data_IF_884119470475
#
_entry.id   IF_884119470475
#
_cell.length_a   1.000
_cell.length_b   1.000
_cell.length_c   1.000
_cell.angle_alpha   90.00
_cell.angle_beta   90.00
_cell.angle_gamma   90.00
#
_symmetry.space_group_name_H-M   'P 1'
#
loop_
_entity.id
_entity.type
_entity.pdbx_description
1 polymer ?
#
# COMPACT_ATOMS: atom_id res chain seq x y z
N UNK A 1 9.53 25.64 15.04
CA UNK A 1 8.96 24.48 14.58
C UNK A 1 9.74 23.07 14.53
N UNK A 2 9.65 22.42 15.64
CA UNK A 2 10.68 21.48 16.05
C UNK A 2 10.05 20.12 15.62
N UNK A 3 10.48 19.26 14.75
CA UNK A 3 9.43 18.35 13.90
C UNK A 3 10.47 16.87 14.70
N UNK A 4 9.81 16.59 16.05
CA UNK A 4 10.40 15.46 16.73
C UNK A 4 9.54 13.82 15.86
N UNK A 5 9.45 14.19 15.08
CA UNK A 5 8.41 12.96 13.92
C UNK A 5 8.91 11.99 12.92
N UNK A 6 10.35 12.75 12.87
CA UNK A 6 10.69 12.28 11.29
C UNK A 6 11.40 10.30 11.82
N UNK A 7 11.41 9.72 13.15
CA UNK A 7 11.24 8.24 12.96
C UNK A 7 10.05 7.42 12.96
N UNK A 8 8.85 8.40 12.07
CA UNK A 8 7.49 7.64 11.25
C UNK A 8 6.62 6.67 12.96
N UNK A 9 6.70 5.61 13.12
CA UNK A 9 5.91 5.29 13.99
C UNK A 9 6.58 4.66 15.22
N UNK A 10 8.25 4.72 16.22
CA UNK A 10 8.80 4.51 16.33
C UNK A 10 9.17 5.81 17.25
N UNK A 11 8.40 6.95 17.07
CA UNK A 11 8.44 8.37 17.75
C UNK A 11 8.75 8.21 19.24
N UNK A 12 10.18 8.78 19.97
CA UNK A 12 10.57 8.55 20.92
C UNK A 12 10.10 9.32 21.92
N UNK A 13 8.40 9.71 22.04
CA UNK A 13 7.63 10.26 23.06
C UNK A 13 8.19 10.52 24.00
N UNK A 14 8.99 9.72 24.84
CA UNK A 14 9.79 10.01 26.31
C UNK A 14 10.71 11.37 25.74
N UNK A 15 11.56 11.86 24.67
CA UNK A 15 12.39 12.60 24.60
C UNK A 15 11.21 13.53 24.10
N UNK A 16 10.45 13.55 23.73
CA UNK A 16 9.47 14.69 23.27
C UNK A 16 8.96 15.44 24.39
N UNK A 17 8.54 14.83 25.46
CA UNK A 17 7.99 14.66 27.19
C UNK A 17 9.43 15.52 27.71
N UNK A 18 10.33 14.95 27.58
CA UNK A 18 11.39 15.52 28.27
C UNK A 18 11.59 17.45 27.39
N UNK A 19 12.02 17.21 26.71
CA UNK A 19 12.11 18.27 26.06
C UNK A 19 11.04 19.82 26.01
N UNK A 20 9.69 19.12 26.24
CA UNK A 20 8.73 20.31 26.23
C UNK A 20 8.80 20.88 27.79
N UNK A 21 9.40 19.88 28.56
CA UNK A 21 9.16 20.06 30.13
C UNK A 21 10.77 21.39 30.10
N UNK A 22 11.67 20.66 29.61
CA UNK A 22 12.79 21.30 29.53
C UNK A 22 12.36 22.73 29.09
N UNK A 23 12.14 23.18 27.89
CA UNK A 23 11.10 24.01 27.11
C UNK A 23 10.20 25.36 27.91
N UNK A 24 9.77 24.35 28.49
CA UNK A 24 8.55 25.13 29.15
C UNK A 24 9.40 25.71 30.68
N UNK A 25 10.26 25.23 31.22
CA UNK A 25 11.27 25.35 32.41
C UNK A 25 12.01 26.76 31.43
N UNK A 26 12.50 27.13 30.29
CA UNK A 26 13.42 27.75 30.07
C UNK A 26 12.75 29.10 29.64
N UNK A 27 11.14 28.92 28.74
CA UNK A 27 10.34 29.68 28.14
C UNK A 27 9.21 30.38 28.30
N UNK A 28 9.12 30.23 30.58
CA UNK A 28 8.00 30.66 30.98
C UNK A 28 6.74 30.28 30.86
N UNK A 29 6.46 28.90 30.38
CA UNK A 29 5.46 27.68 30.14
C UNK A 29 5.50 27.98 28.86
N UNK A 30 6.15 28.30 27.86
CA UNK A 30 5.75 28.00 26.88
C UNK A 30 5.84 26.73 26.45
N UNK A 31 5.29 25.99 24.97
CA UNK A 31 5.17 24.56 24.59
C UNK A 31 5.35 24.78 23.66
N UNK A 32 6.34 23.73 22.61
CA UNK A 32 6.26 23.90 21.05
C UNK A 32 5.57 22.96 20.55
N UNK A 33 4.90 23.28 19.46
CA UNK A 33 3.80 22.88 18.20
C UNK A 33 3.75 21.43 18.31
N UNK A 34 3.12 20.34 18.36
CA UNK A 34 3.16 19.05 18.12
C UNK A 34 2.68 18.82 17.31
N UNK A 35 3.02 17.92 15.69
CA UNK A 35 2.27 17.69 14.66
C UNK A 35 2.22 15.70 14.85
N UNK A 36 2.40 14.80 15.91
CA UNK A 36 2.18 14.18 16.28
C UNK A 36 2.71 13.05 15.15
N UNK A 37 3.08 12.01 15.22
CA UNK A 37 3.87 10.86 14.03
C UNK A 37 3.42 11.48 12.90
N UNK A 38 4.14 10.93 11.67
CA UNK A 38 4.03 11.16 10.55
C UNK A 38 2.74 9.88 9.68
N UNK A 39 1.73 10.87 9.13
CA UNK A 39 0.47 10.62 9.23
C UNK A 39 0.24 9.55 7.95
N UNK A 40 1.39 9.46 7.10
CA UNK A 40 1.89 8.90 6.04
C UNK A 40 2.13 7.46 6.21
N UNK A 41 2.89 7.45 7.20
CA UNK A 41 3.63 5.99 7.99
C UNK A 41 2.85 5.47 8.66
N UNK A 42 1.69 5.68 9.08
CA UNK A 42 -0.15 5.67 9.78
C UNK A 42 -0.62 4.67 9.07
N UNK A 43 -0.92 5.88 7.56
CA UNK A 43 -2.08 5.12 6.89
C UNK A 43 -0.74 3.74 5.91
N UNK A 44 0.18 4.02 5.53
CA UNK A 44 1.00 2.67 5.01
C UNK A 44 1.12 1.39 6.05
N UNK A 45 1.12 1.93 7.42
CA UNK A 45 1.08 0.42 8.25
C UNK A 45 -0.35 0.17 8.31
N UNK A 46 -1.42 0.91 8.63
CA UNK A 46 -2.77 0.52 8.64
C UNK A 46 -2.99 -0.36 7.48
N UNK A 47 -2.86 0.32 6.14
CA UNK A 47 -2.90 -0.85 4.99
C UNK A 47 -2.20 -2.04 5.00
N UNK A 48 -1.11 -1.99 5.12
CA UNK A 48 -0.07 -3.28 5.84
C UNK A 48 -1.01 -4.75 6.23
N UNK A 49 -0.88 -3.49 7.79
CA UNK A 49 -1.95 -4.63 8.15
C UNK A 49 -2.95 -4.95 8.22
N UNK A 50 -3.95 -4.18 7.46
CA UNK A 50 -5.38 -4.95 6.85
C UNK A 50 -5.25 -6.44 5.78
N UNK A 51 -3.93 -6.12 5.02
CA UNK A 51 -3.85 -7.05 4.21
C UNK A 51 -3.06 -7.97 4.52
N UNK A 52 -2.17 -8.38 5.54
CA UNK A 52 -0.63 -9.20 6.01
C UNK A 52 -1.25 -10.62 5.60
N UNK A 53 -2.47 -10.76 6.29
CA UNK A 53 -3.42 -12.17 6.71
C UNK A 53 -3.71 -12.73 4.86
N UNK A 54 -4.00 -11.79 4.19
CA UNK A 54 -4.07 -12.48 2.98
C UNK A 54 -3.17 -12.78 2.29
N UNK A 55 -1.79 -12.61 2.59
CA UNK A 55 -0.54 -12.37 2.30
C UNK A 55 -0.51 -12.05 0.80
N UNK A 56 -0.92 -10.94 0.63
CA UNK A 56 -1.25 -9.86 -0.54
C UNK A 56 0.42 -9.32 -1.25
N UNK A 57 1.14 -8.86 -0.41
CA UNK A 57 2.62 -8.64 -0.30
C UNK A 57 3.29 -9.69 -0.93
N UNK A 58 3.27 -10.75 -0.46
CA UNK A 58 3.83 -12.37 -0.97
C UNK A 58 3.70 -12.84 -2.15
N UNK A 59 2.14 -12.37 -2.57
CA UNK A 59 1.25 -13.04 -3.87
C UNK A 59 1.85 -11.48 -4.66
N UNK A 60 2.07 -10.22 -4.80
CA UNK A 60 2.15 -9.47 -6.08
C UNK A 60 3.77 -9.34 -6.02
N UNK A 61 4.44 -9.77 -4.69
CA UNK A 61 6.00 -9.61 -5.48
C UNK A 61 6.18 -10.89 -6.08
N UNK A 62 5.75 -11.85 -5.46
CA UNK A 62 5.96 -13.53 -6.82
C UNK A 62 5.67 -12.99 -7.98
N UNK A 63 5.04 -12.73 -8.53
CA UNK A 63 4.47 -12.37 -9.74
C UNK A 63 5.70 -11.80 -10.72
N UNK A 64 5.92 -10.54 -9.86
CA UNK A 64 7.28 -9.90 -10.16
C UNK A 64 8.64 -11.06 -10.41
N UNK A 65 8.84 -11.28 -9.41
CA UNK A 65 10.07 -12.21 -8.91
C UNK A 65 9.96 -13.47 -9.37
N UNK A 66 9.41 -14.01 -10.00
CA UNK A 66 9.28 -15.36 -11.15
C UNK A 66 10.19 -15.12 -12.61
N UNK A 67 9.77 -14.25 -13.41
CA UNK A 67 10.48 -13.52 -14.06
C UNK A 67 12.00 -12.36 -14.33
N UNK A 68 11.97 -12.04 -12.49
CA UNK A 68 13.07 -11.27 -12.43
C UNK A 68 14.41 -11.83 -12.32
N UNK A 69 15.39 -11.22 -13.72
CA UNK A 69 16.62 -11.67 -13.89
C UNK A 69 16.75 -13.16 -14.22
N UNK A 70 15.25 -13.92 -15.61
CA UNK A 70 15.36 -15.04 -15.70
C UNK A 70 14.73 -14.84 -17.17
N UNK A 71 16.26 -14.89 -17.65
CA UNK A 71 15.35 -14.77 -19.23
C UNK A 71 15.01 -15.46 -20.15
N UNK A 72 15.67 -17.03 -20.10
CA UNK A 72 14.58 -18.45 -20.94
C UNK A 72 13.25 -18.40 -20.61
N UNK A 73 13.02 -18.28 -18.83
CA UNK A 73 11.89 -18.11 -18.56
C UNK A 73 10.69 -16.92 -18.98
N UNK A 74 11.05 -15.82 -19.42
CA UNK A 74 10.75 -14.60 -19.67
C UNK A 74 10.29 -14.84 -21.25
N UNK A 75 11.20 -15.37 -21.95
CA UNK A 75 11.14 -15.90 -23.40
C UNK A 75 9.79 -17.26 -23.63
N UNK A 76 9.46 -18.03 -22.68
CA UNK A 76 8.88 -18.96 -22.52
C UNK A 76 7.67 -18.46 -22.12
N UNK A 77 7.38 -17.20 -21.35
CA UNK A 77 5.96 -16.65 -21.18
C UNK A 77 5.64 -16.14 -22.07
N UNK A 78 6.58 -15.01 -22.82
CA UNK A 78 6.15 -14.37 -24.13
C UNK A 78 5.57 -15.26 -24.87
N UNK A 79 6.62 -16.59 -25.35
CA UNK A 79 6.11 -17.36 -26.36
C UNK A 79 4.65 -18.01 -26.44
N UNK A 80 4.35 -18.10 -25.23
CA UNK A 80 3.34 -18.81 -24.92
C UNK A 80 2.51 -18.00 -24.82
N UNK A 81 2.02 -16.69 -23.81
CA UNK A 81 0.60 -15.89 -23.80
C UNK A 81 0.68 -14.93 -24.84
N UNK A 82 2.17 -14.48 -25.80
CA UNK A 82 1.91 -13.67 -26.78
C UNK A 82 2.24 -11.64 -26.19
N UNK A 83 2.85 -11.80 -25.18
CA UNK A 83 2.09 -10.91 -24.49
C UNK A 83 4.02 -10.18 -23.88
N UNK A 84 4.06 -9.25 -23.32
CA UNK A 84 5.52 -8.53 -23.17
C UNK A 84 5.27 -8.06 -21.93
N UNK A 85 4.02 -7.89 -21.50
CA UNK A 85 3.57 -6.86 -19.96
C UNK A 85 4.00 -8.25 -19.33
N UNK A 86 4.83 -7.65 -17.91
CA UNK A 86 4.97 -8.18 -17.04
C UNK A 86 4.28 -7.55 -15.50
N UNK A 87 4.76 -8.28 -14.30
CA UNK A 87 4.19 -7.44 -13.14
C UNK A 87 5.58 -6.29 -12.81
N UNK A 88 5.02 -5.78 -11.91
CA UNK A 88 5.66 -4.17 -11.14
C UNK A 88 6.08 -4.60 -10.01
N UNK A 89 7.60 -4.17 -9.41
CA UNK A 89 7.94 -4.88 -8.27
C UNK A 89 7.17 -4.26 -6.95
N UNK A 90 6.83 -4.78 -6.25
CA UNK A 90 6.48 -4.19 -4.50
C UNK A 90 6.90 -3.68 -3.92
N UNK A 91 6.72 -2.80 -2.91
CA UNK A 91 7.45 -1.99 -2.18
C UNK A 91 7.24 -1.78 -0.93
N UNK A 92 7.72 -2.74 0.21
CA UNK A 92 7.19 -3.35 1.28
C UNK A 92 7.07 -1.77 2.49
N UNK A 93 7.80 -1.18 1.93
CA UNK A 93 6.85 0.22 2.80
C UNK A 93 6.12 0.66 2.53
N UNK A 94 5.65 0.90 1.18
CA UNK A 94 5.04 1.56 0.31
C UNK A 94 3.30 1.20 0.23
N UNK A 95 3.51 0.60 0.82
CA UNK A 95 1.49 -0.23 0.64
C UNK A 95 0.69 0.44 -0.48
N UNK A 96 0.26 1.66 -0.74
CA UNK A 96 -0.52 2.63 -1.03
C UNK A 96 -0.12 3.07 -2.39
N UNK A 97 1.66 3.03 -2.60
CA UNK A 97 1.90 3.25 -3.83
C UNK A 97 1.98 2.27 -4.58
N UNK A 98 1.41 0.93 -4.28
CA UNK A 98 1.77 -0.61 -4.67
C UNK A 98 -0.08 -0.39 -5.45
N UNK A 99 -0.61 0.39 -5.57
CA UNK A 99 -1.78 0.08 -6.43
C UNK A 99 -1.73 0.31 -7.57
N UNK A 100 -0.75 0.79 -8.62
CA UNK A 100 -0.40 0.33 -9.74
C UNK A 100 0.45 -0.95 -9.91
N UNK A 101 0.99 -1.75 -8.94
CA UNK A 101 1.55 -2.91 -8.93
C UNK A 101 0.20 -3.82 -9.15
N UNK A 102 -0.46 -3.74 -8.49
CA UNK A 102 -1.79 -4.63 -7.91
C UNK A 102 -2.75 -4.10 -9.67
N UNK A 103 -3.37 -3.32 -10.47
CA UNK A 103 -3.56 -2.80 -11.27
C UNK A 103 -2.84 -3.32 -12.51
N UNK A 104 -1.63 -3.67 -12.21
CA UNK A 104 -0.63 -4.39 -13.27
C UNK A 104 -1.01 -6.16 -13.03
N UNK A 105 -0.80 -6.36 -12.16
CA UNK A 105 -1.10 -7.60 -11.68
C UNK A 105 -2.79 -8.29 -12.36
N UNK A 106 -3.68 -7.19 -12.18
CA UNK A 106 -4.61 -7.57 -12.92
C UNK A 106 -4.50 -7.62 -14.28
N UNK A 107 -4.19 -7.00 -15.19
CA UNK A 107 -3.98 -7.34 -16.37
C UNK A 107 -2.86 -8.59 -16.64
N UNK A 108 -2.18 -8.57 -15.75
CA UNK A 108 -1.29 -9.88 -16.85
C UNK A 108 -1.98 -11.56 -15.91
N UNK A 109 -2.81 -11.19 -15.36
CA UNK A 109 -3.43 -12.84 -14.44
C UNK A 109 -4.54 -13.71 -15.31
N UNK A 110 -5.02 -13.46 -16.23
CA UNK A 110 -5.12 -14.18 -17.28
C UNK A 110 -3.86 -15.04 -18.07
N UNK A 111 -3.06 -14.42 -17.98
CA UNK A 111 -1.49 -15.07 -19.06
C UNK A 111 -0.89 -15.43 -18.00
N UNK A 112 -0.73 -15.33 -16.58
CA UNK A 112 -0.17 -16.33 -15.71
C UNK A 112 -1.27 -17.35 -15.38
N UNK A 113 -2.31 -17.58 -15.82
CA UNK A 113 -2.91 -18.55 -15.60
C UNK A 113 -2.77 -19.86 -16.30
N UNK A 114 -2.65 -19.14 -17.70
CA UNK A 114 -2.06 -19.79 -19.04
C UNK A 114 -0.34 -20.27 -18.43
N UNK A 115 0.26 -19.48 -17.69
CA UNK A 115 1.81 -20.04 -17.82
C UNK A 115 1.51 -21.50 -16.70
N UNK A 116 1.27 -21.23 -15.66
CA UNK A 116 0.72 -22.18 -14.60
C UNK A 116 0.23 -23.35 -15.55
N UNK A 117 -0.64 -23.59 -15.99
CA UNK A 117 -1.49 -24.43 -16.87
C UNK A 117 -0.22 -25.11 -17.73
N UNK A 118 0.62 -24.19 -18.34
CA UNK A 118 1.74 -24.79 -19.33
C UNK A 118 1.91 -25.61 -18.69
N UNK A 119 3.38 -25.27 -17.06
CA UNK A 119 3.49 -26.00 -16.62
C UNK A 119 3.05 -27.24 -15.88
N UNK A 120 1.90 -26.99 -15.26
CA UNK A 120 0.88 -28.45 -14.66
C UNK A 120 0.91 -29.60 -15.78
N UNK A 121 1.14 -29.07 -17.20
CA UNK A 121 0.17 -29.95 -18.20
C UNK A 121 1.87 -30.76 -18.94
N UNK A 122 3.06 -30.05 -17.89
CA UNK A 122 4.73 -30.17 -18.83
C UNK A 122 4.97 -29.49 -19.89
N UNK A 123 4.23 -28.72 -20.67
CA UNK A 123 4.63 -28.17 -21.44
C UNK A 123 5.60 -27.38 -21.31
N UNK A 124 5.80 -26.68 -19.77
CA UNK A 124 7.08 -25.85 -19.90
C UNK A 124 7.73 -26.45 -18.57
N UNK A 125 8.90 -26.17 -18.51
CA UNK A 125 9.75 -26.61 -17.13
C UNK A 125 8.98 -26.14 -15.61
N UNK A 126 9.00 -26.58 -14.78
CA UNK A 126 8.52 -26.13 -13.39
C UNK A 126 9.56 -25.41 -13.04
N UNK A 127 9.84 -23.94 -12.50
CA UNK A 127 10.32 -23.15 -11.75
C UNK A 127 10.96 -24.06 -10.64
N UNK A 128 10.27 -24.68 -9.77
CA UNK A 128 10.87 -25.28 -8.71
C UNK A 128 10.91 -23.61 -7.38
N UNK A 129 10.28 -22.59 -7.49
CA UNK A 129 10.67 -21.87 -7.04
C UNK A 129 9.67 -21.26 -6.07
N UNK A 130 9.71 -20.77 -4.85
CA UNK A 130 8.93 -20.28 -3.78
C UNK A 130 7.71 -19.27 -4.00
N UNK A 131 8.63 -18.81 -5.49
CA UNK A 131 7.58 -17.47 -6.01
C UNK A 131 6.31 -17.85 -6.98
N UNK A 132 6.85 -19.41 -7.82
CA UNK A 132 5.90 -20.09 -8.55
C UNK A 132 4.96 -20.79 -7.55
N UNK A 133 5.27 -21.40 -6.45
CA UNK A 133 4.47 -22.01 -5.49
C UNK A 133 3.15 -21.05 -4.73
N UNK A 134 3.75 -19.96 -5.18
CA UNK A 134 2.88 -18.75 -4.43
C UNK A 134 1.73 -18.65 -5.60
N UNK A 135 2.45 -18.54 -6.61
CA UNK A 135 1.38 -18.28 -7.94
C UNK A 135 0.67 -19.25 -7.92
N UNK A 136 0.83 -20.92 -7.80
CA UNK A 136 0.41 -22.01 -7.60
C UNK A 136 -0.81 -22.54 -7.06
N UNK A 137 -0.52 -21.53 -5.37
CA UNK A 137 -1.81 -21.53 -4.68
C UNK A 137 -2.58 -20.41 -4.81
N UNK A 138 -2.56 -18.90 -4.96
CA UNK A 138 -3.08 -18.45 -5.67
C UNK A 138 -4.24 -18.64 -6.84
N UNK A 139 -3.74 -19.67 -8.00
CA UNK A 139 -4.65 -19.50 -8.55
C UNK A 139 -5.88 -20.79 -8.61
N UNK A 140 -5.73 -21.55 -6.84
CA UNK A 140 -6.32 -22.47 -6.50
C UNK A 140 -7.46 -21.51 -5.52
N UNK A 141 -7.30 -20.36 -5.33
CA UNK A 141 -7.73 -19.69 -4.28
C UNK A 141 -8.95 -18.64 -5.00
N UNK A 142 -10.32 -19.18 -5.07
CA UNK A 142 -11.72 -18.51 -5.69
C UNK A 142 -11.78 -16.82 -5.66
N UNK A 143 -10.84 -16.63 -4.67
CA UNK A 143 -11.05 -15.36 -3.95
C UNK A 143 -10.51 -14.41 -4.01
N UNK A 144 -8.72 -14.54 -5.27
CA UNK A 144 -8.00 -14.24 -4.72
C UNK A 144 -7.92 -12.80 -6.08
N UNK A 145 -8.75 -12.34 -7.01
CA UNK A 145 -9.14 -11.44 -7.61
C UNK A 145 -9.96 -10.53 -6.92
N UNK A 146 -10.67 -10.94 -5.82
CA UNK A 146 -11.20 -10.40 -4.91
C UNK A 146 -10.87 -9.62 -3.81
N UNK A 147 -9.88 -10.51 -3.72
CA UNK A 147 -8.76 -9.68 -2.63
C UNK A 147 -8.00 -8.62 -3.06
N UNK A 148 -7.98 -8.90 -4.56
CA UNK A 148 -7.11 -7.83 -5.27
C UNK A 148 -8.07 -6.79 -5.23
N UNK A 149 -9.12 -6.68 -5.79
CA UNK A 149 -9.79 -6.04 -6.20
C UNK A 149 -9.59 -4.90 -4.84
N UNK A 150 -10.42 -5.34 -3.50
CA UNK A 150 -10.37 -4.58 -2.04
C UNK A 150 -8.88 -4.29 -2.03
N UNK A 151 -8.22 -4.82 -2.33
CA UNK A 151 -6.89 -4.23 -2.01
C UNK A 151 -7.00 -2.60 -2.79
N UNK A 152 -7.25 -2.60 -3.86
CA UNK A 152 -6.87 -1.67 -4.72
C UNK A 152 -8.39 -0.41 -4.33
N UNK A 153 -9.65 -0.97 -4.01
CA UNK A 153 -10.28 -0.16 -3.66
C UNK A 153 -10.20 0.88 -1.94
N UNK A 154 -9.48 0.04 -1.33
CA UNK A 154 -8.80 0.63 -0.51
C UNK A 154 -7.64 1.29 -0.78
N UNK A 155 -6.66 1.16 -1.14
CA UNK A 155 -5.50 1.79 -2.17
C UNK A 155 -5.85 3.58 -2.59
N UNK A 156 -6.90 3.49 -3.01
CA UNK A 156 -7.61 4.19 -4.07
C UNK A 156 -8.69 5.06 -3.30
N UNK A 157 -8.89 4.95 -2.55
CA UNK A 157 -9.58 5.90 -1.07
C UNK A 157 -8.81 6.83 -0.18
N UNK A 158 -7.77 6.31 -0.37
CA UNK A 158 -6.75 6.64 0.52
C UNK A 158 -5.64 7.27 -0.67
N UNK A 159 -5.56 7.78 -1.72
CA UNK A 159 -4.50 8.33 -2.78
C UNK A 159 -4.71 9.23 -2.49
N UNK A 160 -5.87 10.01 -2.53
CA UNK A 160 -6.00 11.48 -2.12
C UNK A 160 -5.38 12.21 -1.08
N UNK A 161 -5.11 11.22 0.03
CA UNK A 161 -4.46 11.80 0.99
C UNK A 161 -2.68 11.45 0.77
N UNK A 162 -2.40 10.68 0.31
CA UNK A 162 -1.00 10.86 -0.25
C UNK A 162 -1.00 11.70 -1.43
N UNK A 163 -1.18 11.58 -2.34
CA UNK A 163 -0.96 12.51 -3.37
C UNK A 163 -1.04 14.25 -3.21
N UNK A 164 -1.93 14.31 -1.99
CA UNK A 164 -1.53 16.10 -1.10
C UNK A 164 -0.68 16.43 0.22
N UNK A 165 -0.19 15.21 0.36
CA UNK A 165 0.94 15.24 2.06
C UNK A 165 1.76 14.73 1.57
N UNK A 166 2.15 13.96 -0.02
CA UNK A 166 3.45 13.43 -0.35
C UNK A 166 3.83 14.42 -1.53
N UNK A 167 4.46 15.89 -1.11
CA UNK A 167 4.58 16.98 -1.51
C UNK A 167 6.17 17.76 -0.68
N UNK A 168 6.68 18.22 -1.90
CA UNK A 168 8.11 18.79 -1.56
C UNK A 168 7.69 20.43 -0.74
N UNK A 169 5.92 20.73 -1.05
CA UNK A 169 5.46 22.16 -0.14
C UNK A 169 5.06 22.18 0.89
N UNK A 170 5.06 23.08 2.09
CA UNK A 170 5.13 23.04 3.41
C UNK A 170 3.89 22.86 3.40
N UNK A 171 3.10 21.37 3.36
CA UNK A 171 1.76 21.34 3.57
C UNK A 171 1.07 21.34 5.20
N UNK A 172 1.96 21.01 6.09
CA UNK A 172 1.96 20.99 7.19
C UNK A 172 1.25 22.00 8.28
N UNK A 173 0.96 23.25 7.94
CA UNK A 173 0.30 24.21 8.44
C UNK A 173 -1.05 23.94 8.11
N UNK A 174 -1.35 23.14 7.08
CA UNK A 174 -2.91 23.54 6.65
C UNK A 174 -3.07 21.83 6.96
N UNK A 175 -3.23 21.21 7.80
CA UNK A 175 -3.59 19.71 8.53
C UNK A 175 -4.63 20.18 9.63
N UNK A 176 -4.57 21.24 10.24
CA UNK A 176 -5.64 21.53 11.35
C UNK A 176 -6.72 22.56 10.94
N UNK A 177 -6.88 22.81 9.84
CA UNK A 177 -7.73 23.60 8.89
C UNK A 177 -9.34 22.18 8.55
N UNK A 178 -8.77 21.33 8.60
CA UNK A 178 -9.39 20.42 8.23
C UNK A 178 -10.25 19.14 8.69
N UNK A 179 -10.15 19.03 9.59
CA UNK A 179 -10.82 18.42 11.02
C UNK A 179 -12.35 18.63 10.77
N UNK A 180 -12.57 19.65 10.51
CA UNK A 180 -14.01 20.55 10.26
C UNK A 180 -14.90 20.43 9.67
N UNK A 181 -14.05 19.70 8.10
CA UNK A 181 -14.65 19.81 6.81
C UNK A 181 -15.35 18.67 6.06
N UNK A 182 -14.67 17.29 6.68
CA UNK A 182 -14.94 15.83 6.87
C UNK A 182 -15.95 15.90 8.12
N UNK A 183 -16.05 16.52 8.88
CA UNK A 183 -17.18 16.22 9.57
C UNK A 183 -18.59 16.65 9.06
N UNK A 184 -18.12 17.91 8.83
CA UNK A 184 -19.48 18.60 8.19
C UNK A 184 -20.16 17.83 7.18
N UNK A 185 -19.68 17.01 6.14
CA UNK A 185 -19.79 16.63 4.85
C UNK A 185 -20.53 15.35 5.48
N UNK A 186 -20.33 14.69 6.77
CA UNK A 186 -20.86 13.31 7.44
C UNK A 186 -22.06 13.63 7.38
N UNK A 187 -22.57 14.96 8.66
CA UNK A 187 -23.32 15.32 9.03
C UNK A 187 -24.62 15.69 8.11
N UNK A 188 -24.69 16.31 6.63
CA UNK A 188 -25.03 16.68 5.76
C UNK A 188 -25.57 15.68 4.94
N UNK A 189 -25.55 14.16 4.78
CA UNK A 189 -25.97 13.15 4.54
C UNK A 189 -27.06 12.53 4.91
N UNK A 190 -26.88 12.66 6.26
CA UNK A 190 -28.00 11.80 7.56
C UNK A 190 -29.45 13.08 7.79
N UNK A 191 -29.62 14.01 6.79
CA UNK A 191 -30.42 15.04 6.97
C UNK A 191 -31.50 15.17 6.02
N UNK A 192 -31.58 14.37 4.67
CA UNK A 192 -32.48 14.51 4.11
C UNK A 192 -33.51 13.63 3.56
N UNK A 193 -34.27 12.92 4.51
CA UNK A 193 -35.27 11.69 4.67
C UNK A 193 -36.10 12.27 6.07
N UNK A 194 -36.97 13.00 5.59
CA UNK A 194 -38.10 13.20 6.73
C UNK A 194 -39.38 14.16 6.10
N UNK A 195 -40.51 13.94 5.66
CA UNK A 195 -41.41 14.84 4.99
C UNK A 195 -42.54 14.42 4.15
N UNK A 196 -43.43 13.42 4.79
CA UNK A 196 -44.72 12.94 4.26
C UNK A 196 -45.46 14.40 3.51
#
# INVERSE_FOLDING_TARGET
>A
MVSVSMDGSNVNWRFYEMLQQEHAEHFGGAQLAVVGSCGLHTLHNAVKCGFTDWHMEKFLRALHTIFHNVPARREDFCNLTKSKIFALPFCGHRWVENLRVAERALVIWPDMMKYVEAVSTKNLPNPGTSSYDTIEAATKDPLILAKLHFFMAVCRSVTPFLTRYQTDEPVLPFIGERRNVQATNLQQSEGGGGGY
#
